data_IF_124612171466
#
_entry.id   IF_124612171466
#
_cell.length_a   1.000
_cell.length_b   1.000
_cell.length_c   1.000
_cell.angle_alpha   90.00
_cell.angle_beta   90.00
_cell.angle_gamma   90.00
#
_symmetry.space_group_name_H-M   'P 1'
#
loop_
_entity.id
_entity.type
_entity.pdbx_description
1 polymer ?
#
# COMPACT_ATOMS: atom_id res chain seq x y z
N UNK A 1 -12.88 12.49 4.72
CA UNK A 1 -13.67 10.95 4.70
C UNK A 1 -14.94 11.00 4.65
N UNK A 2 -16.55 11.85 5.07
CA UNK A 2 -17.69 12.33 4.19
C UNK A 2 -18.13 12.40 3.13
N UNK A 3 -17.22 13.07 2.28
CA UNK A 3 -17.30 12.99 0.39
C UNK A 3 -17.34 10.78 -0.03
N UNK A 4 -16.28 10.45 0.34
CA UNK A 4 -16.06 8.96 -0.13
C UNK A 4 -17.47 8.19 0.63
N UNK A 5 -17.44 8.49 2.06
CA UNK A 5 -18.73 7.62 2.67
C UNK A 5 -19.48 6.73 2.41
N UNK A 6 -20.39 7.17 0.64
CA UNK A 6 -21.58 6.79 0.46
C UNK A 6 -20.99 5.52 -0.75
N UNK A 7 -19.64 5.48 -0.85
CA UNK A 7 -18.94 4.24 -1.15
C UNK A 7 -18.30 3.57 -0.85
N UNK A 8 -17.42 3.88 0.50
CA UNK A 8 -16.49 3.61 0.93
C UNK A 8 -16.79 2.94 2.19
N UNK A 9 -18.05 2.89 2.42
CA UNK A 9 -18.42 2.39 3.77
C UNK A 9 -19.18 0.85 3.47
N UNK A 10 -19.34 0.76 1.80
CA UNK A 10 -20.10 -0.35 1.05
C UNK A 10 -19.54 -1.33 0.33
N UNK A 11 -18.23 -0.58 0.00
CA UNK A 11 -17.25 -1.80 -0.69
C UNK A 11 -15.53 -1.48 -0.42
N UNK A 12 -14.97 -2.21 -0.72
CA UNK A 12 -13.78 -1.93 -0.03
C UNK A 12 -13.25 -0.78 -1.34
N UNK A 13 -12.24 0.00 -0.56
CA UNK A 13 -11.69 1.49 -1.07
C UNK A 13 -10.57 1.53 -1.14
N UNK A 14 -9.92 0.57 -2.04
CA UNK A 14 -8.29 0.63 -2.05
C UNK A 14 -7.23 2.00 -2.80
N UNK A 15 -6.19 2.03 -1.33
CA UNK A 15 -5.59 3.67 -2.05
C UNK A 15 -4.34 3.12 -2.10
N UNK A 16 -3.56 3.66 -2.60
CA UNK A 16 -2.03 4.03 -2.50
C UNK A 16 -1.84 5.31 -2.07
N UNK A 17 -0.56 5.56 -1.20
CA UNK A 17 0.18 6.80 -1.23
C UNK A 17 0.35 7.96 -2.48
N UNK A 18 0.36 9.14 -2.60
CA UNK A 18 1.05 9.92 -3.79
C UNK A 18 2.41 10.97 -3.07
N UNK A 19 2.49 11.83 -4.04
CA UNK A 19 3.62 12.80 -3.52
C UNK A 19 2.78 13.70 -2.56
N UNK A 20 1.69 14.11 -2.64
CA UNK A 20 0.72 15.08 -2.00
C UNK A 20 0.45 14.47 -0.83
N UNK A 21 0.07 12.96 -0.78
CA UNK A 21 0.45 12.48 1.04
C UNK A 21 1.72 12.28 2.17
N UNK A 22 2.78 12.64 1.66
CA UNK A 22 4.28 12.74 1.74
C UNK A 22 4.40 12.81 3.27
N UNK A 23 3.21 14.73 3.81
CA UNK A 23 3.72 15.42 4.86
C UNK A 23 3.50 14.55 6.01
N UNK A 24 4.88 15.29 6.69
CA UNK A 24 4.93 14.80 8.17
C UNK A 24 4.80 12.72 8.32
N UNK A 25 5.81 12.64 7.02
CA UNK A 25 6.16 11.02 6.89
C UNK A 25 4.72 9.92 6.89
N UNK A 26 3.65 10.69 5.97
CA UNK A 26 2.14 10.09 5.17
C UNK A 26 1.57 9.82 6.45
N UNK A 27 1.33 10.46 7.39
CA UNK A 27 0.73 10.28 9.37
C UNK A 27 -1.12 10.72 8.78
N UNK A 28 -0.95 11.43 8.13
CA UNK A 28 -2.65 12.10 7.25
C UNK A 28 -3.40 10.52 7.09
N UNK A 29 -2.39 9.94 5.50
CA UNK A 29 -2.60 8.80 5.16
C UNK A 29 -2.74 7.66 5.97
N UNK A 30 -1.70 7.41 6.73
CA UNK A 30 -1.68 6.42 7.56
C UNK A 30 -2.98 6.21 8.71
N UNK A 31 -3.03 7.45 9.19
CA UNK A 31 -3.69 7.92 10.27
C UNK A 31 -5.88 7.27 9.55
N UNK A 32 -6.05 7.25 8.24
CA UNK A 32 -7.21 7.32 7.95
C UNK A 32 -7.37 6.07 6.40
N UNK A 33 -6.42 5.57 6.27
CA UNK A 33 -6.57 4.19 5.60
C UNK A 33 -6.12 3.21 6.08
N UNK A 34 -6.77 2.30 5.70
CA UNK A 34 -6.55 0.69 6.61
C UNK A 34 -6.38 -0.03 5.52
N UNK A 35 -5.29 -0.63 4.66
CA UNK A 35 -4.66 -1.77 3.63
C UNK A 35 -4.82 -2.86 3.88
N UNK A 36 -4.60 -3.87 3.51
CA UNK A 36 -4.15 -5.02 3.68
C UNK A 36 -3.27 -5.20 4.41
N UNK A 37 -2.74 -6.31 5.45
CA UNK A 37 -1.07 -5.91 6.14
C UNK A 37 -1.20 -4.41 6.48
N UNK A 38 -1.42 -3.76 6.96
CA UNK A 38 -1.87 -2.35 7.36
C UNK A 38 -0.98 -2.36 8.57
N UNK A 39 -0.82 -3.16 9.40
CA UNK A 39 0.46 -3.31 10.73
C UNK A 39 1.56 -3.40 10.37
N UNK A 40 1.91 -3.93 9.38
CA UNK A 40 3.17 -4.56 8.82
C UNK A 40 4.28 -3.32 7.94
N UNK A 41 3.04 -2.87 7.04
CA UNK A 41 3.26 -1.84 5.76
C UNK A 41 2.84 -0.52 6.51
N UNK A 42 2.34 -0.03 6.95
CA UNK A 42 1.41 0.95 7.81
C UNK A 42 0.96 1.79 6.56
N UNK A 43 0.17 0.61 5.46
CA UNK A 43 -0.99 1.26 4.38
C UNK A 43 -0.27 1.80 3.28
N UNK A 44 1.08 1.68 3.36
CA UNK A 44 2.40 2.35 2.10
C UNK A 44 2.36 1.76 1.02
N UNK A 45 2.18 -0.11 1.10
CA UNK A 45 2.71 -0.48 -0.05
C UNK A 45 2.01 -2.11 0.62
N UNK A 46 1.53 -2.97 -0.54
CA UNK A 46 0.73 -4.12 -0.56
C UNK A 46 0.29 -4.68 -1.17
N UNK A 47 -0.12 -6.18 -1.47
CA UNK A 47 -0.76 -6.78 -2.04
C UNK A 47 -2.11 -7.50 -1.91
N UNK A 48 -2.99 -7.82 -2.83
CA UNK A 48 -3.89 -8.53 -3.04
C UNK A 48 -4.71 -9.33 -3.96
N UNK A 49 -5.11 -10.38 -3.95
CA UNK A 49 -6.17 -11.10 -4.46
C UNK A 49 -7.20 -10.98 -4.71
N UNK A 50 -8.22 -10.83 -5.99
CA UNK A 50 -9.56 -10.64 -6.60
C UNK A 50 -9.90 -11.44 -7.74
N UNK A 51 -10.01 -12.59 -7.72
CA UNK A 51 -10.49 -13.38 -8.31
C UNK A 51 -8.86 -14.02 -8.79
N UNK A 52 -9.27 -13.90 -10.12
CA UNK A 52 -6.96 -14.84 -10.70
C UNK A 52 -6.35 -13.15 -11.21
N UNK A 53 -6.68 -11.97 -10.42
CA UNK A 53 -5.78 -11.16 -10.26
C UNK A 53 -5.28 -10.55 -9.26
N UNK A 54 -3.87 -10.96 -9.29
CA UNK A 54 -3.04 -10.11 -8.00
C UNK A 54 -2.49 -8.85 -8.37
N UNK A 55 -3.21 -7.85 -7.61
CA UNK A 55 -3.10 -6.50 -7.15
C UNK A 55 -1.97 -6.06 -6.56
N UNK A 56 -0.63 -5.36 -6.73
CA UNK A 56 0.12 -4.87 -6.04
C UNK A 56 0.05 -3.44 -5.86
N UNK A 57 0.28 -2.44 -4.43
CA UNK A 57 -0.08 -0.95 -4.39
C UNK A 57 1.32 -0.85 -4.05
N UNK A 58 2.61 0.06 -4.83
CA UNK A 58 3.51 0.16 -4.47
C UNK A 58 4.06 1.55 -4.08
N UNK A 59 4.28 1.54 -3.07
CA UNK A 59 4.29 3.19 -2.62
C UNK A 59 6.11 3.60 -3.38
N UNK A 60 5.72 4.75 -4.49
CA UNK A 60 6.13 5.48 -5.23
C UNK A 60 6.70 6.50 -4.76
N UNK A 61 6.76 6.97 -3.43
CA UNK A 61 7.52 8.20 -2.72
C UNK A 61 8.39 7.46 -1.65
N UNK A 62 8.69 6.11 -1.56
CA UNK A 62 9.88 5.61 -0.77
C UNK A 62 10.94 6.12 -1.82
N UNK A 63 10.80 5.82 -2.77
CA UNK A 63 11.81 6.39 -4.05
C UNK A 63 12.21 7.69 -4.32
N UNK A 64 11.40 8.65 -3.68
CA UNK A 64 11.64 10.61 -4.24
C UNK A 64 12.02 11.08 -2.95
N UNK A 65 11.47 10.38 -1.24
CA UNK A 65 11.95 11.30 -0.31
C UNK A 65 12.16 10.39 0.48
N UNK A 66 14.05 10.72 0.41
CA UNK A 66 14.80 9.64 1.32
C UNK A 66 15.05 10.40 2.42
N UNK A 67 14.65 11.71 2.56
CA UNK A 67 14.82 12.39 4.07
C UNK A 67 14.30 11.70 5.03
N UNK A 68 13.50 10.70 4.81
CA UNK A 68 12.38 9.79 5.83
C UNK A 68 13.42 8.62 6.03
N UNK A 69 14.04 8.34 5.60
CA UNK A 69 15.16 7.14 5.39
C UNK A 69 15.42 5.96 4.71
N UNK A 70 16.89 5.61 4.35
CA UNK A 70 16.65 4.42 3.32
C UNK A 70 15.55 3.09 3.95
N UNK A 71 15.58 2.91 4.75
CA UNK A 71 14.55 1.88 5.50
C UNK A 71 12.90 1.61 4.58
N UNK A 72 12.48 2.54 4.54
CA UNK A 72 10.98 2.13 3.98
C UNK A 72 11.37 1.67 2.76
N UNK A 73 12.25 2.16 1.50
CA UNK A 73 12.71 2.11 0.31
C UNK A 73 13.33 0.51 0.33
N UNK A 74 14.43 -0.20 1.09
CA UNK A 74 14.89 -1.50 1.26
C UNK A 74 13.66 -2.40 1.95
N UNK A 75 13.17 -2.29 2.86
CA UNK A 75 11.90 -2.89 3.16
C UNK A 75 10.89 -3.16 1.73
N UNK A 76 10.40 -1.82 1.55
CA UNK A 76 9.24 -2.41 0.61
C UNK A 76 9.78 -3.24 -1.07
N UNK A 77 11.23 -2.86 -1.22
CA UNK A 77 12.21 -3.70 -2.30
C UNK A 77 12.07 -5.05 -2.27
N UNK A 78 12.90 -5.32 -0.27
CA UNK A 78 12.25 -6.71 -0.24
C UNK A 78 11.26 -7.70 -0.29
N UNK A 79 10.24 -6.71 0.24
CA UNK A 79 8.85 -7.53 0.32
C UNK A 79 8.13 -7.89 -1.07
N UNK A 80 8.61 -6.40 -2.18
CA UNK A 80 7.84 -6.73 -3.54
C UNK A 80 8.46 -8.12 -4.19
N UNK A 81 9.90 -8.06 -3.94
CA UNK A 81 10.58 -9.66 -4.05
C UNK A 81 9.66 -10.80 -3.81
N UNK A 82 9.62 -11.24 -2.42
CA UNK A 82 9.18 -12.18 -2.07
C UNK A 82 7.33 -12.21 -2.20
N UNK A 83 6.56 -11.07 -2.65
CA UNK A 83 5.12 -11.24 -3.04
C UNK A 83 4.77 -11.42 -4.39
N UNK A 84 5.89 -11.07 -5.20
CA UNK A 84 5.83 -11.46 -6.94
C UNK A 84 6.49 -12.96 -7.03
N UNK A 85 7.71 -13.74 -5.82
CA UNK A 85 7.04 -15.36 -6.31
C UNK A 85 5.90 -16.35 -5.66
N UNK A 86 5.20 -15.49 -4.53
CA UNK A 86 3.59 -16.21 -4.41
C UNK A 86 3.17 -16.32 -5.62
N UNK A 87 3.71 -15.44 -6.47
CA UNK A 87 2.31 -15.04 -7.72
C UNK A 87 2.51 -16.22 -8.84
N UNK A 88 3.37 -17.17 -8.93
CA UNK A 88 3.63 -18.25 -9.72
C UNK A 88 2.50 -19.80 -9.01
N UNK A 89 1.84 -19.82 -8.32
CA UNK A 89 1.67 -21.06 -7.82
C UNK A 89 -0.18 -20.90 -7.26
N UNK A 90 -1.04 -20.50 -7.27
CA UNK A 90 -2.57 -20.42 -7.22
C UNK A 90 -3.44 -20.25 -8.32
N UNK A 91 -3.61 -21.20 -9.14
CA UNK A 91 -4.67 -21.29 -9.69
C UNK A 91 -5.08 -23.37 -9.28
N UNK A 92 -5.66 -23.56 -8.32
CA UNK A 92 -6.12 -24.58 -7.70
C UNK A 92 -5.46 -25.05 -6.77
#
# INVERSE_FOLDING_TARGET
>A
MREIQPIAAYVPYMTCPGNHEHMYNFSNYRGRFSMPGHRDTESLFFSWNMGPVHFIAVNTEAYYFLQYGLKPLARQYDWLIEDLKVCVGSLT
#
